data_IF_478823165779
#
_entry.id   IF_478823165779
#
_cell.length_a   1.000
_cell.length_b   1.000
_cell.length_c   1.000
_cell.angle_alpha   90.00
_cell.angle_beta   90.00
_cell.angle_gamma   90.00
#
_symmetry.space_group_name_H-M   'P 1'
#
loop_
_entity.id
_entity.type
_entity.pdbx_description
1 polymer ?
#
# COMPACT_ATOMS: atom_id res chain seq x y z
N UNK A 1 -5.85 -7.90 22.69
CA UNK A 1 -5.15 -8.38 21.73
C UNK A 1 -5.49 -9.52 20.90
N UNK A 2 -5.64 -10.60 21.00
CA UNK A 2 -5.67 -11.70 20.08
C UNK A 2 -6.65 -11.59 19.69
N UNK A 3 -7.92 -11.70 19.72
CA UNK A 3 -9.19 -11.76 19.29
C UNK A 3 -9.85 -10.00 18.03
N UNK A 4 -9.18 -9.24 18.22
CA UNK A 4 -9.17 -8.10 17.21
C UNK A 4 -8.04 -8.20 16.43
N UNK A 5 -7.18 -8.54 17.08
CA UNK A 5 -6.26 -9.00 15.67
C UNK A 5 -6.61 -9.98 14.44
N UNK A 6 -7.31 -11.14 15.27
CA UNK A 6 -8.10 -11.94 14.56
C UNK A 6 -9.17 -11.50 13.26
N UNK A 7 -9.87 -10.66 13.77
CA UNK A 7 -10.99 -9.80 12.95
C UNK A 7 -10.14 -9.11 11.98
N UNK A 8 -9.59 -8.09 12.27
CA UNK A 8 -8.75 -7.13 11.44
C UNK A 8 -7.90 -7.97 10.27
N UNK A 9 -6.68 -8.64 10.85
CA UNK A 9 -6.54 -9.72 10.04
C UNK A 9 -7.33 -10.46 8.98
N UNK A 10 -8.25 -11.30 9.31
CA UNK A 10 -9.45 -11.75 8.65
C UNK A 10 -9.72 -11.19 7.66
N UNK A 11 -10.88 -10.02 7.95
CA UNK A 11 -11.30 -8.92 6.84
C UNK A 11 -10.73 -8.69 5.80
N UNK A 12 -8.95 -7.90 6.58
CA UNK A 12 -7.97 -7.83 5.53
C UNK A 12 -7.41 -8.62 4.78
N UNK A 13 -7.41 -10.34 4.94
CA UNK A 13 -6.70 -10.79 4.14
C UNK A 13 -7.68 -11.77 3.20
N UNK A 14 -9.20 -11.21 3.27
CA UNK A 14 -9.86 -12.09 2.26
C UNK A 14 -9.45 -11.38 1.09
N UNK A 15 -9.82 -9.74 0.48
CA UNK A 15 -8.99 -9.36 -0.57
C UNK A 15 -8.24 -9.66 -1.43
N UNK A 16 -7.62 -10.76 -0.44
CA UNK A 16 -6.28 -10.53 -0.58
C UNK A 16 -6.09 -12.14 -1.32
N UNK A 17 -6.75 -13.01 -1.03
CA UNK A 17 -7.25 -14.20 -0.98
C UNK A 17 -7.73 -14.48 -2.39
N UNK A 18 -8.91 -13.71 -2.33
CA UNK A 18 -9.79 -13.60 -3.35
C UNK A 18 -8.61 -13.19 -4.62
N UNK A 19 -7.98 -12.36 -4.57
CA UNK A 19 -7.01 -12.25 -5.73
C UNK A 19 -6.04 -12.87 -6.00
N UNK A 20 -5.60 -13.55 -4.77
CA UNK A 20 -4.53 -14.69 -4.93
C UNK A 20 -5.20 -15.45 -5.56
N UNK A 21 -6.52 -16.18 -5.96
CA UNK A 21 -7.21 -17.10 -6.46
C UNK A 21 -7.76 -16.69 -7.79
N UNK A 22 -7.61 -15.46 -8.17
CA UNK A 22 -8.34 -14.46 -9.59
C UNK A 22 -6.90 -15.12 -10.64
N UNK A 23 -5.99 -14.70 -9.68
CA UNK A 23 -4.56 -14.40 -10.28
C UNK A 23 -4.25 -16.18 -10.75
N UNK A 24 -4.41 -16.78 -10.07
CA UNK A 24 -4.38 -18.23 -10.43
C UNK A 24 -5.09 -18.82 -11.62
N UNK A 25 -6.71 -18.63 -11.26
CA UNK A 25 -7.50 -19.21 -12.09
C UNK A 25 -7.00 -18.34 -13.69
N UNK A 26 -6.81 -17.14 -13.74
CA UNK A 26 -6.64 -15.90 -14.64
C UNK A 26 -5.34 -16.82 -15.50
N UNK A 27 -4.00 -17.33 -14.48
CA UNK A 27 -3.10 -17.51 -14.95
C UNK A 27 -3.26 -19.13 -15.83
N UNK A 28 -3.69 -19.75 -15.27
CA UNK A 28 -4.61 -21.17 -16.00
C UNK A 28 -5.65 -20.65 -17.00
N UNK A 29 -6.56 -20.12 -17.09
CA UNK A 29 -7.10 -19.34 -18.40
C UNK A 29 -5.96 -19.05 -19.60
N UNK A 30 -5.17 -18.68 -19.13
CA UNK A 30 -4.07 -17.53 -20.29
C UNK A 30 -3.21 -19.21 -20.96
N UNK A 31 -2.89 -19.94 -19.94
CA UNK A 31 -1.95 -21.36 -20.33
C UNK A 31 -3.07 -21.66 -21.59
N UNK A 32 -4.02 -22.10 -21.36
CA UNK A 32 -5.42 -22.53 -22.09
C UNK A 32 -5.68 -21.90 -23.23
N UNK A 33 -5.75 -21.34 -23.64
CA UNK A 33 -6.43 -20.45 -24.62
C UNK A 33 -4.84 -20.05 -25.17
N UNK A 34 -3.94 -20.07 -24.82
CA UNK A 34 -2.90 -19.72 -25.42
C UNK A 34 -2.72 -17.99 -26.49
N UNK A 35 -3.26 -17.09 -25.62
CA UNK A 35 -3.45 -15.44 -26.47
C UNK A 35 -2.05 -15.00 -26.96
N UNK A 36 -2.28 -14.60 -27.80
CA UNK A 36 -0.78 -14.23 -28.58
C UNK A 36 0.01 -13.20 -26.94
N UNK A 37 1.26 -13.27 -27.44
CA UNK A 37 2.31 -12.80 -26.33
C UNK A 37 1.96 -11.16 -25.41
N UNK A 38 1.65 -10.41 -26.96
CA UNK A 38 1.08 -8.88 -26.38
C UNK A 38 -0.33 -9.16 -25.20
N UNK A 39 -0.96 -9.58 -25.63
CA UNK A 39 -2.64 -10.07 -24.91
C UNK A 39 -2.25 -10.46 -23.40
N UNK A 40 -1.17 -11.51 -23.84
CA UNK A 40 -0.76 -11.98 -22.65
C UNK A 40 0.00 -11.30 -21.33
N UNK A 41 0.60 -10.37 -22.06
CA UNK A 41 1.44 -9.25 -21.47
C UNK A 41 0.93 -8.19 -20.83
N UNK A 42 -0.27 -7.80 -21.28
CA UNK A 42 -1.54 -6.90 -21.27
C UNK A 42 -1.80 -7.15 -19.83
N UNK A 43 -2.65 -8.27 -19.89
CA UNK A 43 -3.16 -9.16 -18.93
C UNK A 43 -2.42 -9.30 -17.78
N UNK A 44 -1.38 -9.70 -17.58
CA UNK A 44 -0.75 -9.79 -16.62
C UNK A 44 -0.54 -8.32 -15.98
N UNK A 45 0.08 -7.37 -16.91
CA UNK A 45 0.45 -5.97 -16.26
C UNK A 45 -0.82 -5.78 -15.47
N UNK A 46 -2.10 -5.66 -16.29
CA UNK A 46 -3.12 -5.43 -15.17
C UNK A 46 -3.24 -6.23 -14.05
N UNK A 47 -2.99 -7.28 -14.18
CA UNK A 47 -2.75 -8.16 -12.90
C UNK A 47 -1.93 -7.33 -11.83
N UNK A 48 -1.01 -7.04 -12.40
CA UNK A 48 0.23 -6.33 -11.16
C UNK A 48 -0.15 -5.16 -10.95
N UNK A 49 -1.02 -4.49 -12.05
CA UNK A 49 -1.74 -2.93 -11.18
C UNK A 49 -2.76 -3.18 -10.19
N UNK A 50 -3.65 -4.40 -10.65
CA UNK A 50 -4.34 -4.66 -9.22
C UNK A 50 -3.92 -4.88 -7.89
N UNK A 51 -2.97 -5.43 -7.81
CA UNK A 51 -2.27 -5.57 -6.72
C UNK A 51 -2.29 -4.36 -6.00
N UNK A 52 -1.63 -3.62 -6.58
CA UNK A 52 -1.69 -2.13 -5.79
C UNK A 52 -3.03 -1.40 -5.07
N UNK A 53 -4.06 -1.69 -6.19
CA UNK A 53 -5.93 -1.29 -5.96
C UNK A 53 -5.96 -1.72 -4.73
N UNK A 54 -5.56 -3.03 -4.37
CA UNK A 54 -6.34 -4.25 -3.34
C UNK A 54 -5.47 -3.56 -2.21
N UNK A 55 -4.04 -3.25 -1.83
CA UNK A 55 -3.08 -2.96 -1.45
C UNK A 55 -3.60 -1.29 -0.42
N UNK A 56 -4.35 -0.76 -1.74
CA UNK A 56 -5.20 0.63 -1.40
C UNK A 56 -6.41 0.38 -0.49
N UNK A 57 -6.92 -0.74 -0.76
CA UNK A 57 -8.38 -0.76 -0.32
C UNK A 57 -8.25 -1.14 1.22
N UNK A 58 -6.60 -2.34 1.39
CA UNK A 58 -6.85 -2.76 2.91
C UNK A 58 -6.24 -1.60 3.26
N UNK A 59 -5.82 -0.88 3.18
CA UNK A 59 -5.44 0.45 4.12
C UNK A 59 -6.37 1.70 4.33
N UNK A 60 -7.45 1.55 3.34
CA UNK A 60 -8.48 2.45 2.95
C UNK A 60 -9.69 1.85 4.27
N UNK A 61 -9.80 0.74 4.75
CA UNK A 61 -10.67 -0.37 5.05
C UNK A 61 -10.36 -0.16 6.46
N UNK A 62 -9.58 0.36 6.82
CA UNK A 62 -8.90 0.39 8.55
C UNK A 62 -9.60 1.86 8.49
N UNK A 63 -9.69 2.97 7.43
CA UNK A 63 -10.13 4.17 7.67
C UNK A 63 -12.08 4.37 7.65
N UNK A 64 -12.23 3.88 7.06
CA UNK A 64 -13.27 3.24 6.92
C UNK A 64 -14.22 2.76 7.70
N UNK A 65 -13.34 1.77 8.33
CA UNK A 65 -14.34 1.12 9.72
C UNK A 65 -13.59 1.02 11.42
N UNK A 66 -13.66 2.52 11.07
CA UNK A 66 -12.57 3.15 11.99
C UNK A 66 -12.30 2.21 13.48
N UNK A 67 -11.17 1.59 12.82
CA UNK A 67 -11.19 0.21 14.06
C UNK A 67 -9.72 0.90 14.86
N UNK A 68 -9.16 1.90 14.31
CA UNK A 68 -8.86 2.17 15.17
C UNK A 68 -9.27 2.80 16.93
N UNK A 69 -10.76 3.37 16.68
CA UNK A 69 -11.01 3.63 17.79
C UNK A 69 -10.87 2.92 19.19
N UNK A 70 -11.20 1.29 18.31
CA UNK A 70 -11.56 0.29 19.08
C UNK A 70 -10.08 -0.07 19.62
N UNK A 71 -9.48 0.02 19.07
CA UNK A 71 -7.53 -0.01 19.46
C UNK A 71 -6.91 0.79 20.60
N UNK A 72 -7.61 2.43 20.96
CA UNK A 72 -7.49 3.19 21.45
C UNK A 72 -8.33 3.04 23.02
N UNK A 73 -9.58 2.20 23.14
CA UNK A 73 -9.45 1.53 23.89
C UNK A 73 -9.17 0.10 24.91
N UNK A 74 -8.04 0.13 24.40
CA UNK A 74 -7.24 -1.40 25.37
C UNK A 74 -6.24 -0.35 25.99
N UNK A 75 -5.87 -0.80 27.35
CA UNK A 75 -4.96 -1.01 27.77
C UNK A 75 -2.92 -1.26 27.06
N UNK A 76 -3.25 -0.63 26.44
CA UNK A 76 -1.80 -0.76 25.28
C UNK A 76 -1.16 0.89 25.54
N UNK A 77 0.39 1.17 25.62
CA UNK A 77 0.99 2.32 25.60
C UNK A 77 0.66 2.47 24.05
N UNK A 78 0.86 4.24 23.76
CA UNK A 78 0.25 4.58 22.63
C UNK A 78 1.23 4.33 21.51
N UNK A 79 2.76 4.21 21.92
CA UNK A 79 4.27 3.97 21.09
C UNK A 79 3.89 2.46 20.48
N UNK A 80 3.10 1.55 21.06
CA UNK A 80 3.18 -0.01 21.06
C UNK A 80 1.82 0.12 20.10
N UNK A 81 0.60 1.27 19.69
CA UNK A 81 0.00 1.20 18.96
C UNK A 81 0.28 1.35 17.50
N UNK A 82 1.16 2.49 17.57
CA UNK A 82 2.35 2.58 16.11
C UNK A 82 2.41 2.00 15.23
N UNK A 83 3.94 1.02 16.72
CA UNK A 83 4.73 0.07 16.30
C UNK A 83 4.10 -1.42 15.80
N UNK A 84 2.87 -1.76 16.12
CA UNK A 84 1.90 -2.55 15.89
C UNK A 84 1.25 -1.91 14.15
N UNK A 85 0.98 -1.42 14.34
CA UNK A 85 0.36 -1.04 13.13
C UNK A 85 1.05 -0.79 11.79
N UNK A 86 2.22 -0.51 11.94
CA UNK A 86 3.64 -0.46 10.93
C UNK A 86 4.38 -2.18 10.67
N UNK A 87 4.01 -2.70 11.74
CA UNK A 87 4.32 -3.96 11.64
C UNK A 87 3.64 -4.88 10.86
N UNK A 88 2.03 -4.65 11.12
CA UNK A 88 0.89 -4.96 10.57
C UNK A 88 1.32 -4.50 8.84
N UNK A 89 1.40 -2.99 8.62
CA UNK A 89 1.70 -2.64 7.46
C UNK A 89 3.05 -3.26 6.62
N UNK A 90 4.00 -3.51 7.16
CA UNK A 90 4.91 -4.07 6.57
C UNK A 90 4.08 -5.49 5.81
N UNK A 91 3.86 -6.24 6.69
CA UNK A 91 3.14 -7.56 6.46
C UNK A 91 3.06 -7.79 5.43
N UNK A 92 1.76 -6.56 5.68
CA UNK A 92 0.97 -6.47 3.99
C UNK A 92 2.01 -6.10 2.93
N UNK A 93 2.93 -5.02 3.14
CA UNK A 93 3.43 -4.78 1.80
C UNK A 93 4.65 -5.67 0.92
N UNK A 94 5.04 -6.49 1.88
CA UNK A 94 5.95 -7.56 1.54
C UNK A 94 4.99 -8.84 1.34
N UNK A 95 3.76 -9.33 1.20
CA UNK A 95 2.48 -10.03 0.69
C UNK A 95 2.37 -9.58 -1.11
N UNK A 96 2.10 -8.05 -0.88
CA UNK A 96 1.70 -7.36 -1.87
C UNK A 96 2.97 -7.20 -3.13
N UNK A 97 4.26 -7.26 -2.79
CA UNK A 97 5.46 -7.16 -3.60
C UNK A 97 5.12 -8.06 -3.91
N UNK A 98 5.46 -9.28 -3.27
CA UNK A 98 5.59 -10.96 -3.98
C UNK A 98 4.97 -11.07 -4.56
N UNK A 99 3.49 -10.68 -4.52
CA UNK A 99 2.45 -11.08 -5.90
C UNK A 99 2.63 -10.26 -6.84
N UNK A 100 3.08 -8.88 -6.52
CA UNK A 100 3.29 -7.98 -7.60
C UNK A 100 5.01 -8.68 -8.77
N UNK A 101 5.53 -8.85 -7.85
CA UNK A 101 6.47 -9.66 -8.68
C UNK A 101 6.36 -10.98 -9.32
N UNK A 102 5.50 -11.98 -8.83
CA UNK A 102 5.11 -12.91 -9.36
C UNK A 102 4.34 -12.78 -10.80
N UNK A 103 3.06 -12.03 -10.46
CA UNK A 103 2.53 -11.66 -11.62
C UNK A 103 3.27 -10.75 -12.79
N UNK A 104 3.77 -9.74 -12.58
CA UNK A 104 4.94 -9.18 -13.64
C UNK A 104 5.98 -10.15 -13.91
N UNK A 105 6.59 -10.76 -13.49
CA UNK A 105 7.50 -12.22 -13.99
C UNK A 105 6.43 -12.88 -15.47
N UNK A 106 5.72 -13.56 -14.31
CA UNK A 106 4.32 -14.17 -15.79
C UNK A 106 4.31 -13.52 -16.82
N UNK A 107 4.29 -12.64 -17.19
CA UNK A 107 4.22 -11.19 -17.76
C UNK A 107 5.61 -10.68 -19.00
N UNK A 108 6.58 -10.54 -18.44
CA UNK A 108 7.34 -10.08 -19.59
C UNK A 108 8.35 -11.28 -19.63
N UNK A 109 8.53 -12.01 -18.89
CA UNK A 109 9.46 -13.58 -18.76
C UNK A 109 11.14 -13.18 -18.29
N UNK A 110 11.93 -12.17 -18.27
CA UNK A 110 12.63 -10.83 -17.77
C UNK A 110 12.33 -9.80 -17.04
N UNK A 111 12.84 -9.98 -15.88
CA UNK A 111 12.34 -8.90 -14.57
C UNK A 111 13.96 -8.24 -14.13
N UNK A 112 13.76 -6.85 -14.36
CA UNK A 112 14.72 -6.15 -13.67
C UNK A 112 14.19 -5.97 -11.69
N UNK A 113 14.14 -7.20 -11.19
CA UNK A 113 13.90 -7.52 -9.55
C UNK A 113 13.72 -6.23 -8.82
N UNK A 114 15.72 -5.89 -8.84
CA UNK A 114 15.13 -4.34 -7.96
C UNK A 114 14.65 -3.55 -8.34
N UNK A 115 14.55 -2.93 -9.79
CA UNK A 115 13.27 -2.05 -10.24
C UNK A 115 11.73 -2.31 -9.38
N UNK A 116 11.53 -3.28 -9.55
CA UNK A 116 10.09 -3.63 -9.77
C UNK A 116 10.07 -3.98 -8.09
N UNK A 117 11.13 -4.04 -7.20
CA UNK A 117 10.83 -3.91 -5.44
C UNK A 117 11.22 -2.70 -5.36
N UNK A 118 11.72 -1.60 -6.16
CA UNK A 118 12.22 -0.56 -5.76
C UNK A 118 10.69 0.59 -5.87
N UNK A 119 10.04 0.42 -7.27
CA UNK A 119 8.48 0.97 -7.27
C UNK A 119 7.92 0.28 -6.19
N UNK A 120 7.57 -0.87 -6.01
CA UNK A 120 6.45 -1.46 -4.87
C UNK A 120 6.82 -0.85 -3.58
N UNK A 121 7.74 -0.88 -3.49
CA UNK A 121 8.38 0.00 -2.20
C UNK A 121 7.88 1.67 -2.01
N UNK A 122 8.20 1.86 -3.19
CA UNK A 122 8.07 3.53 -3.39
C UNK A 122 6.58 3.74 -3.01
N UNK A 123 5.87 2.72 -3.72
CA UNK A 123 4.20 2.91 -3.65
C UNK A 123 3.88 3.06 -2.50
N UNK A 124 4.03 1.50 -1.57
CA UNK A 124 3.99 1.18 -0.40
C UNK A 124 4.28 2.71 0.41
N UNK A 125 5.37 3.25 0.41
CA UNK A 125 5.75 4.07 1.43
C UNK A 125 4.61 5.08 1.04
N UNK A 126 4.15 5.82 -0.03
CA UNK A 126 3.19 6.60 -0.07
C UNK A 126 1.80 5.92 0.72
N UNK A 127 1.48 5.05 0.60
CA UNK A 127 0.03 4.02 1.50
C UNK A 127 0.40 4.36 3.01
N UNK A 128 1.69 4.50 3.09
CA UNK A 128 2.08 4.12 4.65
C UNK A 128 1.65 5.39 5.39
N UNK A 129 1.90 6.69 4.73
CA UNK A 129 1.10 8.10 5.14
C UNK A 129 -0.42 8.36 5.23
N UNK A 130 -1.38 6.86 5.00
CA UNK A 130 -2.47 6.64 5.28
C UNK A 130 -2.50 6.94 6.60
N UNK A 131 -1.40 5.98 7.56
CA UNK A 131 -1.43 5.48 9.02
C UNK A 131 -1.86 6.88 9.91
N UNK A 132 -1.03 8.09 9.70
CA UNK A 132 -0.90 8.92 10.36
C UNK A 132 -2.11 10.11 10.31
N UNK A 133 -2.93 10.15 8.98
CA UNK A 133 -4.10 10.80 8.77
C UNK A 133 -5.18 9.65 9.20
N UNK A 134 -5.05 8.21 9.49
CA UNK A 134 -6.56 7.51 10.49
C UNK A 134 -6.45 8.22 11.62
N UNK A 135 -5.29 8.10 12.62
CA UNK A 135 -5.25 8.68 13.64
C UNK A 135 -5.63 10.58 13.58
N UNK A 136 -4.98 10.91 12.63
CA UNK A 136 -5.35 12.41 13.41
C UNK A 136 -6.83 12.62 13.05
N UNK A 137 -7.50 11.82 12.23
CA UNK A 137 -8.90 12.37 12.29
C UNK A 137 -9.43 11.10 12.59
N UNK A 138 -9.50 10.80 13.19
CA UNK A 138 -10.13 9.74 14.36
C UNK A 138 -11.54 10.02 14.34
N UNK A 139 -11.29 11.27 14.73
CA UNK A 139 -12.81 11.89 15.57
C UNK A 139 -13.94 12.88 14.23
N UNK A 140 -12.79 13.05 13.54
CA UNK A 140 -13.96 13.35 12.12
C UNK A 140 -14.51 12.28 10.95
N UNK A 141 -15.81 12.80 10.70
CA UNK A 141 -16.39 12.72 9.56
C UNK A 141 -15.37 11.42 8.53
N UNK A 142 -15.12 10.48 8.08
CA UNK A 142 -14.83 9.66 6.89
C UNK A 142 -14.89 10.63 5.84
N UNK A 143 -15.89 11.30 5.36
CA UNK A 143 -16.04 11.80 4.42
C UNK A 143 -14.81 13.60 4.15
N UNK A 144 -14.32 13.69 5.50
CA UNK A 144 -13.66 14.56 5.72
C UNK A 144 -12.11 14.03 5.29
N UNK A 145 -12.00 12.63 5.95
CA UNK A 145 -10.89 11.92 5.34
C UNK A 145 -10.31 11.92 4.25
N UNK A 146 -11.34 11.46 3.61
CA UNK A 146 -10.74 11.20 1.66
C UNK A 146 -10.83 12.44 1.65
N UNK A 147 -11.82 13.53 1.46
CA UNK A 147 -11.23 15.01 0.75
C UNK A 147 -10.17 15.49 1.40
N UNK A 148 -9.45 15.09 2.39
CA UNK A 148 -8.21 15.40 2.46
C UNK A 148 -6.70 14.55 1.96
N UNK A 149 -7.10 13.27 1.60
CA UNK A 149 -6.29 12.39 0.69
C UNK A 149 -6.68 12.84 -0.63
N UNK A 150 -7.52 13.36 -1.12
CA UNK A 150 -7.81 13.81 -2.51
C UNK A 150 -7.63 15.12 -2.20
N UNK A 151 -7.34 15.92 -1.96
CA UNK A 151 -6.68 17.27 -2.13
C UNK A 151 -4.86 17.41 -1.92
N UNK A 152 -4.50 16.18 -0.58
CA UNK A 152 -3.04 16.19 -0.80
C UNK A 152 -2.53 15.48 -2.15
N UNK A 153 -3.61 14.29 -2.92
CA UNK A 153 -2.88 13.60 -3.59
C UNK A 153 -3.34 15.01 -5.05
N UNK A 154 -4.23 15.78 -5.21
CA UNK A 154 -4.03 16.50 -6.25
C UNK A 154 -2.81 17.05 -6.28
N UNK A 155 -2.79 17.96 -5.19
CA UNK A 155 -1.63 18.75 -4.71
C UNK A 155 -0.06 18.05 -5.28
N UNK A 156 -0.21 17.00 -5.14
CA UNK A 156 1.49 16.21 -4.76
C UNK A 156 0.83 15.57 -6.47
N UNK A 157 0.22 15.43 -7.65
CA UNK A 157 0.00 15.33 -8.81
C UNK A 157 0.58 16.44 -9.38
N UNK A 158 -0.19 17.85 -9.24
CA UNK A 158 0.77 18.61 -9.22
C UNK A 158 2.09 19.57 -9.36
N UNK A 159 2.26 19.34 -8.17
CA UNK A 159 4.16 19.31 -7.80
C UNK A 159 4.28 18.25 -9.23
N UNK A 160 4.01 17.23 -9.17
CA UNK A 160 4.78 16.76 -9.54
C UNK A 160 5.07 16.81 -11.50
N UNK A 161 3.69 17.56 -11.76
CA UNK A 161 3.70 17.91 -13.05
C UNK A 161 4.67 18.90 -13.51
N UNK A 162 4.54 19.69 -12.60
CA UNK A 162 6.02 20.71 -12.39
C UNK A 162 7.35 20.32 -11.83
N UNK A 163 7.50 19.24 -11.86
CA UNK A 163 9.13 18.95 -11.75
C UNK A 163 9.27 18.47 -13.56
N UNK A 164 10.55 18.76 -13.79
CA UNK A 164 11.14 18.43 -15.26
C UNK A 164 11.06 17.09 -15.55
N UNK A 165 10.56 16.46 -16.75
CA UNK A 165 10.51 15.21 -17.29
C UNK A 165 12.00 14.56 -17.11
N UNK A 166 13.00 15.09 -17.11
CA UNK A 166 14.53 14.71 -17.08
C UNK A 166 14.57 14.22 -15.36
N UNK A 167 13.89 14.88 -14.32
CA UNK A 167 14.17 14.73 -13.39
C UNK A 167 13.31 13.52 -13.14
N UNK A 168 12.46 13.46 -13.07
CA UNK A 168 11.36 12.03 -13.24
C UNK A 168 12.02 10.79 -13.73
N UNK A 169 12.48 11.04 -14.92
CA UNK A 169 13.17 10.16 -15.77
C UNK A 169 14.18 9.36 -14.93
N UNK A 170 15.35 10.08 -14.84
CA UNK A 170 16.15 10.24 -13.64
C UNK A 170 16.02 9.53 -12.42
N UNK A 171 15.06 10.02 -11.49
CA UNK A 171 14.45 9.18 -10.56
C UNK A 171 14.34 7.72 -10.56
N UNK A 172 12.86 7.71 -11.83
CA UNK A 172 12.57 6.75 -12.25
C UNK A 172 13.50 5.44 -13.15
N UNK A 173 14.55 5.91 -13.04
CA UNK A 173 15.71 4.80 -14.06
C UNK A 173 16.78 4.21 -12.46
N UNK A 174 16.81 5.49 -11.21
CA UNK A 174 17.69 4.71 -10.51
C UNK A 174 17.03 4.11 -9.22
N UNK A 175 17.07 3.01 -9.27
CA UNK A 175 16.16 1.96 -8.36
C UNK A 175 17.08 1.98 -6.49
N UNK A 176 17.92 2.99 -6.65
CA UNK A 176 19.09 2.89 -5.37
C UNK A 176 18.10 4.31 -4.71
N UNK A 177 18.02 5.30 -5.80
CA UNK A 177 17.44 6.48 -4.98
C UNK A 177 15.64 6.06 -4.69
N UNK A 178 14.87 5.40 -5.59
CA UNK A 178 14.06 4.89 -5.14
C UNK A 178 13.80 4.41 -3.98
N UNK A 179 14.32 3.31 -3.61
CA UNK A 179 14.48 2.85 -2.59
C UNK A 179 14.93 3.69 -1.08
N UNK A 180 15.69 4.31 -1.29
CA UNK A 180 15.97 5.97 -0.51
C UNK A 180 14.71 7.28 -0.14
N UNK A 181 14.27 7.40 -1.02
CA UNK A 181 12.76 7.72 -1.12
C UNK A 181 11.61 7.31 -0.57
N UNK A 182 11.56 5.83 -0.79
CA UNK A 182 10.84 5.10 0.02
C UNK A 182 10.81 5.04 1.55
N UNK A 183 11.93 4.28 1.55
CA UNK A 183 12.46 4.68 3.55
C UNK A 183 12.37 6.21 3.82
N UNK A 184 13.09 7.23 3.64
CA UNK A 184 12.57 8.22 4.07
C UNK A 184 10.84 8.89 3.99
N UNK A 185 10.22 8.40 3.18
CA UNK A 185 8.68 8.59 3.39
C UNK A 185 8.57 7.87 4.64
N UNK A 186 8.52 6.58 4.39
CA UNK A 186 8.31 5.45 5.76
C UNK A 186 8.30 5.75 7.17
N UNK A 187 10.24 6.69 7.03
CA UNK A 187 10.36 6.98 8.42
C UNK A 187 9.44 8.35 9.02
N UNK A 188 9.45 8.72 8.01
CA UNK A 188 8.40 10.51 7.84
C UNK A 188 6.80 10.03 8.64
N UNK A 189 5.98 8.71 7.64
CA UNK A 189 5.39 8.45 8.47
C UNK A 189 4.95 8.17 9.41
N UNK A 190 6.24 7.29 9.79
CA UNK A 190 6.52 6.55 11.03
C UNK A 190 6.33 7.63 12.09
N UNK A 191 7.57 8.39 12.38
CA UNK A 191 7.38 9.74 13.04
C UNK A 191 6.06 10.60 13.57
N UNK A 192 5.47 10.88 12.03
CA UNK A 192 4.31 11.36 12.31
C UNK A 192 2.87 10.96 13.07
N UNK A 193 2.80 9.15 12.71
CA UNK A 193 2.11 8.31 13.90
C UNK A 193 2.29 8.37 15.04
N UNK A 194 3.49 8.42 15.49
CA UNK A 194 3.97 8.44 17.01
C UNK A 194 3.74 9.93 17.50
N UNK A 195 3.75 11.04 17.05
CA UNK A 195 3.76 12.43 17.12
C UNK A 195 2.09 12.38 17.49
N UNK A 196 1.19 12.26 16.42
CA UNK A 196 0.19 12.52 16.33
C UNK A 196 -0.96 11.59 17.87
N UNK A 197 -0.47 10.69 18.10
CA UNK A 197 -0.42 9.43 18.90
C UNK A 197 -0.03 10.06 20.21
N UNK A 198 1.07 10.84 20.79
CA UNK A 198 1.32 11.13 22.04
C UNK A 198 0.75 12.37 22.25
N UNK A 199 0.05 13.21 21.52
CA UNK A 199 -0.78 14.16 21.76
C UNK A 199 -2.27 14.07 21.66
N UNK A 200 -3.14 12.80 21.02
CA UNK A 200 -4.40 12.60 21.57
C UNK A 200 -4.72 12.27 23.51
N UNK A 201 -5.17 13.14 24.29
CA UNK A 201 -6.09 12.75 24.97
C UNK A 201 -7.17 12.23 24.23
N UNK A 202 -7.60 11.23 24.93
CA UNK A 202 -8.61 10.68 24.97
C UNK A 202 -8.88 9.87 26.13
#
# INVERSE_FOLDING_TARGET
>A
MKKIIKVDLYENLLPIIVYFIFSILLSLSLKFLNPNTSIRSNLFGLISGLSIVIFATVCLNNIINNSYKDLLKYPISRSDIANYKFVEFIGFVIIFTFIGIITYYLSEGHVEILKIIAIYLLGASYFSLTLPLMFLFSDKNIAYVFLIIFVLGTIGGFILAFISKNIIKMVLNNEIILIVLALLVYFISYLATRFILSKKEF
#
